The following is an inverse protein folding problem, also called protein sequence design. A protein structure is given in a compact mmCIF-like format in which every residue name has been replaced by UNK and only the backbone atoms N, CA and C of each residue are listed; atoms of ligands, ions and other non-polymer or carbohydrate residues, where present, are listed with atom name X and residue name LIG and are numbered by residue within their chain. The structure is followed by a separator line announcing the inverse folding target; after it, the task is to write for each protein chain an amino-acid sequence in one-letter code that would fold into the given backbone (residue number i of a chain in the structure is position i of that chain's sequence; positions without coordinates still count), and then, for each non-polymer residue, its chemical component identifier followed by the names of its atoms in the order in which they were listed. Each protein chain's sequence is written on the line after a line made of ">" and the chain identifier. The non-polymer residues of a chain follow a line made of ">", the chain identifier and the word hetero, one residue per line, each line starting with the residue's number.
data_IF_516019118392
#
_entry.id   IF_516019118392
#
_cell.length_a   1.000
_cell.length_b   1.000
_cell.length_c   1.000
_cell.angle_alpha   90.00
_cell.angle_beta   90.00
_cell.angle_gamma   90.00
#
_symmetry.space_group_name_H-M   'P 1'
#
loop_
_entity.id
_entity.type
_entity.pdbx_description
1 polymer ?
#
# COMPACT_ATOMS: atom_id res chain seq x y z
N UNK A 1 26.96 -9.26 5.44
CA UNK A 1 26.27 -7.75 4.64
C UNK A 1 25.80 -6.68 5.67
N UNK A 2 26.85 -5.62 5.11
CA UNK A 2 26.43 -4.55 6.16
C UNK A 2 25.61 -4.05 5.04
N UNK A 3 24.31 -3.59 5.84
CA UNK A 3 23.13 -2.42 5.59
C UNK A 3 22.55 -1.70 7.15
N UNK A 4 22.45 -0.66 6.41
CA UNK A 4 22.33 0.17 7.82
C UNK A 4 20.75 0.93 7.43
N UNK A 5 19.62 0.97 8.73
CA UNK A 5 18.22 1.72 8.06
C UNK A 5 18.55 3.02 8.80
N UNK A 6 18.13 3.69 7.91
CA UNK A 6 18.03 5.58 8.41
C UNK A 6 16.28 5.52 8.12
N UNK A 7 15.79 6.45 9.43
CA UNK A 7 14.51 7.09 9.70
C UNK A 7 14.53 8.37 9.17
N UNK A 8 13.63 8.65 8.05
CA UNK A 8 13.58 10.43 7.62
C UNK A 8 12.22 10.23 7.69
N UNK A 9 11.74 11.31 8.08
CA UNK A 9 10.52 12.20 8.74
C UNK A 9 10.32 13.17 7.99
N UNK A 10 8.74 13.27 6.82
CA UNK A 10 8.27 14.05 6.20
C UNK A 10 7.69 15.35 7.21
N UNK A 11 6.89 15.97 6.35
CA UNK A 11 6.35 17.23 7.30
C UNK A 11 5.07 17.19 6.71
N UNK A 12 4.16 16.59 6.49
CA UNK A 12 2.47 16.46 6.10
C UNK A 12 2.27 17.13 4.64
N UNK A 13 3.03 16.31 3.98
CA UNK A 13 2.64 16.56 2.50
C UNK A 13 2.41 15.21 1.96
N UNK A 14 0.82 15.17 1.21
CA UNK A 14 0.55 13.96 0.55
C UNK A 14 1.39 13.70 -1.03
N UNK A 15 1.61 14.89 -1.33
CA UNK A 15 2.44 14.78 -2.56
C UNK A 15 3.62 13.97 -2.11
N UNK A 16 4.37 14.09 -1.45
CA UNK A 16 5.74 14.20 -0.96
C UNK A 16 5.89 12.11 -0.27
N UNK A 17 4.60 11.24 -0.65
CA UNK A 17 4.49 10.27 -0.61
C UNK A 17 3.96 9.96 -2.49
N UNK A 18 4.41 10.19 -3.06
CA UNK A 18 4.54 10.09 -4.43
C UNK A 18 6.02 9.65 -4.45
N UNK A 19 6.50 8.64 -5.54
CA UNK A 19 7.62 7.90 -5.97
C UNK A 19 8.76 8.93 -6.06
N UNK A 20 8.58 9.68 -6.84
CA UNK A 20 10.05 11.10 -7.24
C UNK A 20 9.46 11.93 -6.64
N UNK A 21 8.73 12.43 -5.93
CA UNK A 21 8.52 13.20 -4.90
C UNK A 21 9.03 12.89 -3.16
N UNK A 22 8.78 12.41 -3.35
CA UNK A 22 9.78 11.30 -2.03
C UNK A 22 11.28 11.40 -1.87
N UNK A 23 11.25 11.36 -3.08
CA UNK A 23 12.89 11.10 -3.41
C UNK A 23 13.68 12.55 -3.25
N UNK A 24 12.90 13.58 -4.27
CA UNK A 24 12.97 15.37 -3.80
C UNK A 24 12.99 15.46 -2.37
N UNK A 25 12.20 14.95 -1.60
CA UNK A 25 11.98 15.59 -0.11
C UNK A 25 12.87 15.09 1.09
N UNK A 26 13.36 13.80 0.77
CA UNK A 26 14.34 13.01 1.31
C UNK A 26 16.16 14.03 0.93
N UNK A 27 16.11 14.71 -0.38
CA UNK A 27 17.17 14.96 -0.78
C UNK A 27 17.02 16.74 -0.50
N UNK A 28 16.36 16.93 0.54
CA UNK A 28 15.79 18.27 1.20
C UNK A 28 15.00 19.38 0.21
N UNK A 29 15.09 19.07 -0.94
CA UNK A 29 14.31 20.33 -1.91
C UNK A 29 12.64 20.16 -1.72
N UNK A 30 12.00 21.21 -2.36
CA UNK A 30 10.32 21.04 -2.41
C UNK A 30 10.18 19.28 -2.62
N UNK A 31 9.28 18.88 -2.29
CA UNK A 31 8.73 17.54 -2.59
C UNK A 31 7.54 17.54 -4.05
N UNK A 32 8.66 17.93 -5.09
CA UNK A 32 7.73 18.10 -6.20
C UNK A 32 8.21 16.58 -7.10
N UNK A 33 7.34 16.11 -7.98
CA UNK A 33 7.56 15.05 -8.69
C UNK A 33 8.66 15.38 -9.71
N UNK A 34 9.92 14.40 -9.90
CA UNK A 34 10.68 14.64 -10.96
C UNK A 34 9.92 14.24 -12.74
N UNK A 35 10.07 14.68 -13.81
CA UNK A 35 9.45 14.31 -15.10
C UNK A 35 10.26 12.51 -14.82
N UNK A 36 9.23 12.07 -15.49
CA UNK A 36 9.84 10.76 -15.91
C UNK A 36 10.29 10.55 -17.75
N UNK A 37 11.44 10.31 -17.95
CA UNK A 37 12.89 9.56 -17.82
C UNK A 37 13.39 11.00 -17.19
N UNK A 38 14.35 10.93 -16.35
CA UNK A 38 14.78 9.00 -15.58
C UNK A 38 14.25 8.47 -14.33
N UNK A 39 14.32 7.14 -14.54
CA UNK A 39 13.57 6.29 -13.85
C UNK A 39 14.19 6.38 -12.46
N UNK A 40 13.52 6.46 -11.35
CA UNK A 40 14.46 6.17 -10.19
C UNK A 40 15.05 5.35 -9.62
N UNK A 41 14.74 3.85 -10.23
CA UNK A 41 15.62 2.63 -10.68
C UNK A 41 16.97 2.93 -11.16
N UNK A 42 17.40 3.68 -11.79
CA UNK A 42 18.19 4.56 -12.84
C UNK A 42 19.31 5.47 -12.05
N UNK A 43 18.20 6.48 -11.65
CA UNK A 43 18.54 8.16 -10.89
C UNK A 43 17.69 8.06 -10.02
N UNK A 44 17.64 7.79 -8.85
CA UNK A 44 16.87 8.41 -7.02
C UNK A 44 17.69 8.78 -6.29
N UNK A 45 18.02 8.58 -5.30
CA UNK A 45 17.88 9.31 -4.11
C UNK A 45 19.86 9.82 -4.33
N UNK A 46 20.04 11.02 -4.16
CA UNK A 46 21.35 11.48 -4.15
C UNK A 46 21.93 11.01 -5.88
N UNK A 47 20.55 11.15 -6.57
CA UNK A 47 21.86 10.72 -8.36
C UNK A 47 21.96 8.82 -8.17
N UNK A 48 21.89 8.18 -7.16
CA UNK A 48 21.79 6.87 -7.47
C UNK A 48 20.82 5.74 -7.54
N UNK A 49 21.04 5.22 -8.38
CA UNK A 49 20.17 3.54 -8.64
C UNK A 49 19.17 3.39 -6.85
N UNK A 50 17.60 3.80 -6.95
CA UNK A 50 17.00 3.41 -5.66
C UNK A 50 15.40 3.33 -6.48
N UNK A 51 15.04 2.05 -5.42
CA UNK A 51 13.31 1.60 -5.50
C UNK A 51 12.57 2.09 -4.46
N UNK A 52 11.22 2.91 -4.76
CA UNK A 52 10.38 3.32 -3.52
C UNK A 52 9.31 2.40 -3.70
N UNK A 53 9.41 1.46 -2.49
CA UNK A 53 8.19 0.52 -2.16
C UNK A 53 7.61 1.13 -0.89
N UNK A 54 6.63 0.47 -1.00
CA UNK A 54 5.49 0.66 -0.31
C UNK A 54 5.81 -0.07 1.29
N UNK A 55 5.98 0.56 2.29
CA UNK A 55 5.55 -0.62 3.64
C UNK A 55 5.32 -1.99 3.50
N UNK A 56 4.01 -1.72 3.26
CA UNK A 56 3.30 -3.35 3.43
C UNK A 56 4.11 -4.31 1.71
N UNK A 57 4.84 -3.93 1.18
CA UNK A 57 5.46 -4.78 0.11
C UNK A 57 6.52 -5.07 0.44
N UNK A 58 7.58 -4.02 1.08
CA UNK A 58 8.85 -4.38 1.86
C UNK A 58 8.48 -5.70 3.23
N UNK A 59 7.43 -5.24 3.97
CA UNK A 59 7.22 -5.72 5.39
C UNK A 59 6.29 -7.47 4.63
N UNK A 60 5.73 -7.33 3.97
CA UNK A 60 5.38 -9.32 3.11
C UNK A 60 6.81 -9.68 3.29
N UNK A 61 7.19 -9.41 2.82
CA UNK A 61 8.66 -9.96 2.09
C UNK A 61 9.81 -11.35 2.52
N UNK A 62 9.95 -10.63 3.72
CA UNK A 62 10.31 -11.86 4.72
C UNK A 62 9.74 -12.96 4.80
N UNK A 63 8.22 -12.67 4.95
CA UNK A 63 7.32 -13.66 5.44
C UNK A 63 7.23 -14.40 3.76
N UNK A 64 7.28 -13.57 2.95
CA UNK A 64 7.09 -14.64 1.83
C UNK A 64 8.25 -15.85 1.24
N UNK A 65 9.58 -14.98 1.68
CA UNK A 65 10.73 -15.86 1.64
C UNK A 65 11.20 -16.99 2.61
N UNK A 66 10.33 -16.89 3.71
CA UNK A 66 9.92 -17.94 5.06
C UNK A 66 8.90 -19.22 4.60
N UNK A 67 7.97 -18.61 3.94
CA UNK A 67 6.67 -19.54 3.54
C UNK A 67 7.33 -20.30 1.83
N UNK A 68 7.90 -19.22 1.07
CA UNK A 68 7.65 -19.99 0.05
C UNK A 68 6.95 -19.17 -0.99
N UNK A 69 7.47 -18.23 -2.25
CA UNK A 69 6.50 -17.78 -3.31
C UNK A 69 5.16 -18.27 -3.98
N UNK A 70 5.11 -19.71 -3.35
CA UNK A 70 3.91 -20.46 -4.50
C UNK A 70 3.00 -21.02 -3.25
N UNK A 71 3.15 -20.58 -1.98
CA UNK A 71 2.16 -20.52 -0.64
C UNK A 71 1.52 -18.85 -1.20
N UNK A 72 2.36 -17.69 -0.96
CA UNK A 72 1.51 -16.69 -1.11
C UNK A 72 0.82 -16.46 -2.53
N UNK A 73 1.42 -17.03 -3.83
CA UNK A 73 0.77 -16.85 -5.23
C UNK A 73 -0.18 -17.51 -5.27
N UNK A 74 -0.67 -18.50 -4.03
CA UNK A 74 -1.71 -19.47 -4.11
C UNK A 74 -2.89 -18.86 -3.24
N UNK A 75 -2.85 -17.75 -2.88
CA UNK A 75 -3.99 -16.51 -2.05
C UNK A 75 -4.40 -16.03 -3.35
N UNK A 76 -5.74 -15.51 -3.37
CA UNK A 76 -6.04 -14.53 -4.59
C UNK A 76 -6.48 -15.06 -5.93
N UNK A 77 -6.51 -14.20 -7.03
CA UNK A 77 -6.67 -14.91 -8.27
C UNK A 77 -5.63 -14.70 -9.33
N UNK A 78 -5.59 -15.24 -10.28
CA UNK A 78 -3.88 -15.16 -11.47
C UNK A 78 -4.02 -13.58 -11.61
N UNK A 79 -3.07 -13.37 -11.76
CA UNK A 79 -1.95 -11.61 -11.17
C UNK A 79 -2.36 -10.59 -10.18
N UNK A 80 -3.50 -11.51 -9.06
CA UNK A 80 -3.91 -10.63 -8.33
C UNK A 80 -3.47 -11.38 -7.07
N UNK A 81 -2.45 -11.85 -6.75
CA UNK A 81 -2.67 -12.92 -5.34
C UNK A 81 -1.61 -11.97 -4.10
N UNK A 82 -2.04 -13.37 -2.86
CA UNK A 82 -1.34 -12.65 -1.83
C UNK A 82 -2.56 -11.96 -0.88
N UNK A 83 -1.97 -11.73 0.34
CA UNK A 83 -2.98 -10.90 1.19
C UNK A 83 -2.99 -9.27 0.99
N UNK A 84 -4.26 -8.47 1.40
CA UNK A 84 -3.71 -7.07 1.43
C UNK A 84 -4.67 -6.51 2.79
N UNK A 85 -3.52 -5.37 3.66
CA UNK A 85 -4.59 -4.69 4.40
C UNK A 85 -5.58 -3.78 3.75
N UNK A 86 -6.53 -4.32 4.43
CA UNK A 86 -8.11 -3.49 3.57
C UNK A 86 -8.12 -2.51 5.04
N UNK A 87 -8.37 -0.89 4.47
CA UNK A 87 -8.64 -0.30 5.73
C UNK A 87 -10.02 0.31 5.41
N UNK A 88 -11.35 -0.53 6.32
CA UNK A 88 -12.89 -0.08 5.68
C UNK A 88 -12.77 1.36 6.66
N UNK A 89 -13.54 2.29 6.03
CA UNK A 89 -13.60 3.48 6.66
C UNK A 89 -14.85 4.24 6.06
N UNK A 90 -15.91 4.74 6.91
CA UNK A 90 -16.63 5.78 6.83
C UNK A 90 -18.38 5.29 6.98
N UNK A 91 -19.12 4.72 6.07
CA UNK A 91 -20.56 4.77 6.65
C UNK A 91 -20.84 2.94 6.73
N UNK A 92 -19.75 2.56 7.98
CA UNK A 92 -20.29 1.20 8.08
C UNK A 92 -20.29 0.93 10.05
N UNK A 93 -20.68 -0.42 9.77
CA UNK A 93 -21.11 -0.30 11.72
C UNK A 93 -19.91 -0.69 12.99
N UNK A 94 -18.82 -0.75 11.65
CA UNK A 94 -17.96 -1.44 13.42
C UNK A 94 -16.31 -0.96 11.87
N UNK A 95 -16.08 0.41 11.99
CA UNK A 95 -15.05 0.45 10.72
C UNK A 95 -13.78 -0.04 11.45
N UNK A 96 -12.35 -0.57 10.71
CA UNK A 96 -11.43 -1.08 11.06
C UNK A 96 -10.38 -1.54 9.67
N UNK A 97 -9.44 -2.00 10.11
CA UNK A 97 -8.11 -2.44 9.70
C UNK A 97 -8.33 -3.68 9.34
N UNK A 98 -7.97 -3.86 8.34
CA UNK A 98 -8.24 -5.98 8.67
C UNK A 98 -6.80 -6.45 7.57
N UNK A 99 -6.25 -7.69 7.32
CA UNK A 99 -5.82 -7.98 6.72
C UNK A 99 -6.60 -9.35 6.23
N UNK A 100 -6.79 -9.52 4.76
CA UNK A 100 -7.64 -9.93 3.77
C UNK A 100 -7.00 -10.91 3.06
N UNK A 101 -7.34 -11.48 2.25
CA UNK A 101 -7.10 -12.36 0.91
C UNK A 101 -7.45 -11.66 0.04
N UNK A 102 -6.48 -11.39 -0.94
CA UNK A 102 -6.65 -10.70 -2.06
C UNK A 102 -7.82 -11.59 -3.50
N UNK A 103 -8.40 -10.42 -3.95
CA UNK A 103 -9.53 -10.94 -4.63
C UNK A 103 -10.93 -10.95 -3.89
N UNK A 104 -10.96 -11.01 -2.62
CA UNK A 104 -12.71 -10.99 -1.71
C UNK A 104 -13.54 -10.62 -2.43
N UNK A 105 -14.39 -10.90 -2.27
CA UNK A 105 -15.35 -9.69 -2.77
C UNK A 105 -15.69 -8.62 -1.86
N UNK A 106 -16.00 -7.09 -2.73
CA UNK A 106 -15.90 -5.84 -1.69
C UNK A 106 -17.61 -6.02 -0.89
N UNK A 107 -18.84 -6.56 -0.99
CA UNK A 107 -19.63 -6.96 -0.19
C UNK A 107 -19.31 -7.90 1.37
N UNK A 108 -18.50 -9.15 0.88
CA UNK A 108 -18.21 -10.31 1.82
C UNK A 108 -17.49 -9.47 2.70
N UNK A 109 -16.38 -8.85 2.54
CA UNK A 109 -15.05 -7.95 3.01
C UNK A 109 -16.23 -6.50 4.30
N UNK A 110 -17.02 -5.87 3.51
CA UNK A 110 -17.43 -5.32 4.62
C UNK A 110 -18.89 -6.25 5.47
N UNK A 111 -19.57 -6.73 4.99
CA UNK A 111 -20.73 -7.61 5.87
C UNK A 111 -19.34 -8.25 7.01
N UNK A 112 -18.75 -9.33 6.45
CA UNK A 112 -17.85 -10.04 7.25
C UNK A 112 -16.76 -9.09 7.92
N UNK A 113 -16.05 -8.38 8.43
CA UNK A 113 -15.30 -7.62 8.76
C UNK A 113 -16.01 -6.23 9.16
N UNK A 114 -16.07 -5.69 8.54
CA UNK A 114 -16.56 -4.14 9.44
C UNK A 114 -18.39 -4.22 9.91
N UNK A 115 -19.10 -5.66 9.65
CA UNK A 115 -20.01 -5.60 10.37
C UNK A 115 -21.50 -5.26 9.78
N UNK A 116 -21.19 -4.58 8.53
CA UNK A 116 -22.20 -4.27 7.61
C UNK A 116 -21.92 -2.78 7.06
N UNK A 117 -22.91 -2.08 5.97
CA UNK A 117 -23.06 -1.01 6.07
C UNK A 117 -23.99 -0.41 7.05
N UNK A 118 -23.77 0.70 7.52
CA UNK A 118 -24.60 1.46 8.17
C UNK A 118 -26.32 1.51 7.42
N UNK A 119 -27.36 0.64 8.56
CA UNK A 119 -28.44 0.53 7.85
C UNK A 119 -28.99 -0.68 7.02
N UNK A 120 -28.05 -1.35 7.07
CA UNK A 120 -27.59 -2.12 6.20
C UNK A 120 -27.22 -2.27 4.57
N UNK A 121 -27.21 -3.38 3.63
CA UNK A 121 -26.65 -3.08 2.45
C UNK A 121 -27.58 -2.01 1.59
N UNK A 122 -29.00 -2.40 1.62
CA UNK A 122 -29.68 -1.43 0.82
C UNK A 122 -29.60 -0.03 1.05
N UNK A 123 -29.15 0.62 2.21
CA UNK A 123 -28.62 1.64 2.45
C UNK A 123 -27.18 2.36 1.69
N UNK A 124 -26.75 1.26 1.48
CA UNK A 124 -25.82 1.99 0.49
C UNK A 124 -25.81 2.59 -0.82
N UNK A 125 -24.81 3.90 -0.67
CA UNK A 125 -25.38 4.78 -1.68
C UNK A 125 -23.95 4.88 -3.05
N UNK A 126 -22.72 4.59 -2.23
CA UNK A 126 -21.52 4.28 -3.28
C UNK A 126 -20.48 4.15 -2.03
N UNK A 127 -19.34 3.09 -2.71
CA UNK A 127 -17.75 2.99 -1.87
C UNK A 127 -16.99 3.34 -2.68
N UNK A 128 -15.57 4.49 -2.46
CA UNK A 128 -14.49 4.81 -3.06
C UNK A 128 -13.68 3.03 -3.19
N UNK A 129 -13.24 1.97 -4.03
CA UNK A 129 -12.36 1.23 -4.10
C UNK A 129 -11.12 1.65 -4.23
N UNK A 130 -10.33 1.78 -2.99
CA UNK A 130 -8.59 2.16 -3.44
C UNK A 130 -8.52 3.37 -3.22
N UNK A 131 -8.29 3.74 -2.08
CA UNK A 131 -8.23 5.33 -1.32
C UNK A 131 -7.42 5.95 -1.99
#
# INVERSE_FOLDING_TARGET
>A
YDFDVFMHRGAGAYICGEETALIESLEGKQGKPRLKPPFPADVGVFGCPTTVANVETVAVAPTICRRGGSWFVGLGRPRNSGTKLFNISGHVNTPCTVEEEMSIPLKELIERHAGGIVGGWDNLLAVIPGG
#
